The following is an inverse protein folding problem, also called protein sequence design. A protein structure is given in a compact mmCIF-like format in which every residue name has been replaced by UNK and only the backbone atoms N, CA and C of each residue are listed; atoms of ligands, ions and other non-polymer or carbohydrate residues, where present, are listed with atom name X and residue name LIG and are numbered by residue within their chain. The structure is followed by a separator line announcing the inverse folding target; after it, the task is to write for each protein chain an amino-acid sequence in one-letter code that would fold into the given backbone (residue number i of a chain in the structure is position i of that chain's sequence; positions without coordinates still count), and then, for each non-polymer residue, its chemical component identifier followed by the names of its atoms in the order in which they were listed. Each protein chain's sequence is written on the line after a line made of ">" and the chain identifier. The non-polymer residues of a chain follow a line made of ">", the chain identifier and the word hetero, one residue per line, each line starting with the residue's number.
data_IF_177392660228
#
_entry.id   IF_177392660228
#
_cell.length_a   1.000
_cell.length_b   1.000
_cell.length_c   1.000
_cell.angle_alpha   90.00
_cell.angle_beta   90.00
_cell.angle_gamma   90.00
#
_symmetry.space_group_name_H-M   'P 1'
#
loop_
_entity.id
_entity.type
_entity.pdbx_description
1 polymer ?
#
# COMPACT_ATOMS: atom_id res chain seq x y z
N UNK A 1 11.21 1.10 -14.07
CA UNK A 1 9.69 0.92 -13.73
C UNK A 1 9.94 0.92 -11.83
N UNK A 2 9.73 1.24 -11.09
CA UNK A 2 10.28 1.64 -10.11
C UNK A 2 9.55 1.05 -8.25
N UNK A 3 9.97 0.04 -8.23
CA UNK A 3 9.74 -0.11 -6.85
C UNK A 3 9.55 0.89 -5.64
N UNK A 4 10.60 1.46 -6.18
CA UNK A 4 10.85 2.91 -5.03
C UNK A 4 9.57 3.68 -5.04
N UNK A 5 8.71 3.19 -5.70
CA UNK A 5 7.26 4.15 -5.87
C UNK A 5 6.42 3.57 -4.89
N UNK A 6 6.31 2.48 -4.69
CA UNK A 6 5.31 1.73 -4.11
C UNK A 6 6.28 1.67 -2.37
N UNK A 7 7.42 1.54 -2.48
CA UNK A 7 8.35 1.89 -1.03
C UNK A 7 8.14 2.86 -0.19
N UNK A 8 8.12 4.08 -1.00
CA UNK A 8 7.51 5.66 -0.97
C UNK A 8 6.09 5.52 -0.59
N UNK A 9 5.55 5.19 -0.96
CA UNK A 9 3.89 5.11 0.01
C UNK A 9 3.52 4.03 0.57
N UNK A 10 4.47 3.23 0.96
CA UNK A 10 3.81 2.09 1.92
C UNK A 10 4.77 2.64 2.80
N UNK A 11 6.44 3.60 2.83
CA UNK A 11 6.76 4.42 3.96
C UNK A 11 5.85 5.70 4.53
N UNK A 12 5.36 6.33 3.60
CA UNK A 12 4.17 7.32 3.97
C UNK A 12 3.10 7.19 4.65
N UNK A 13 2.51 5.81 4.36
CA UNK A 13 1.72 5.21 4.99
C UNK A 13 1.96 4.80 6.35
N UNK A 14 3.16 4.15 6.91
CA UNK A 14 3.74 3.91 7.53
C UNK A 14 3.79 5.17 8.96
N UNK A 15 4.48 5.94 8.36
CA UNK A 15 4.36 7.47 9.18
C UNK A 15 3.19 8.36 9.42
N UNK A 16 2.50 8.33 8.43
CA UNK A 16 1.14 9.22 8.58
C UNK A 16 0.09 8.36 8.58
N UNK A 17 -0.87 8.78 9.79
CA UNK A 17 -1.95 7.42 9.74
C UNK A 17 -3.10 7.71 9.02
N UNK A 18 -3.02 9.15 8.51
CA UNK A 18 -4.18 9.79 7.54
C UNK A 18 -4.15 8.46 6.36
N UNK A 19 -3.00 8.64 5.46
CA UNK A 19 -2.79 7.91 4.56
C UNK A 19 -2.95 6.47 4.52
N UNK A 20 -2.54 5.88 5.68
CA UNK A 20 -3.14 4.39 6.19
C UNK A 20 -4.57 4.22 6.10
N UNK A 21 -5.37 5.57 6.86
CA UNK A 21 -6.75 5.40 6.95
C UNK A 21 -7.99 5.52 5.64
N UNK A 22 -6.79 6.41 4.27
CA UNK A 22 -7.40 6.51 3.74
C UNK A 22 -7.42 5.20 2.27
N UNK A 23 -5.93 4.77 2.33
CA UNK A 23 -5.85 3.70 2.20
C UNK A 23 -6.33 2.51 2.30
N UNK A 24 -6.48 1.85 3.79
CA UNK A 24 -7.27 1.41 4.53
C UNK A 24 -8.81 0.90 3.88
N UNK A 25 -9.12 2.18 3.17
CA UNK A 25 -10.22 1.96 3.06
C UNK A 25 -10.71 1.56 1.35
N UNK A 26 -9.77 1.62 0.62
CA UNK A 26 -9.70 0.48 -0.41
C UNK A 26 -9.75 -0.92 -0.46
N UNK A 27 -11.28 -1.63 -1.05
CA UNK A 27 -10.88 -3.04 -0.68
C UNK A 27 -9.86 -3.54 -1.95
N UNK A 28 -9.55 -3.38 -3.10
CA UNK A 28 -9.22 -3.52 -3.95
C UNK A 28 -7.60 -2.99 -4.03
N UNK A 29 -6.49 -4.21 -4.58
CA UNK A 29 -5.47 -3.94 -5.20
C UNK A 29 -5.53 -2.52 -5.84
N UNK A 30 -6.65 -2.88 -7.07
CA UNK A 30 -6.71 -2.43 -8.24
C UNK A 30 -6.90 -0.84 -7.85
N UNK A 31 -8.15 -0.53 -6.96
CA UNK A 31 -8.34 0.39 -6.11
C UNK A 31 -7.08 1.17 -5.05
N UNK A 32 -6.34 0.73 -4.73
CA UNK A 32 -5.24 1.19 -3.81
C UNK A 32 -4.20 1.37 -5.24
N UNK A 33 -3.63 1.42 -6.36
CA UNK A 33 -3.42 1.54 -7.25
C UNK A 33 -3.55 2.74 -8.27
N UNK A 34 -4.50 2.55 -8.68
CA UNK A 34 -5.42 3.86 -8.75
C UNK A 34 -5.33 5.08 -8.17
N UNK A 35 -5.74 4.82 -6.43
CA UNK A 35 -5.14 6.11 -5.47
C UNK A 35 -4.10 6.49 -5.70
N UNK A 36 -2.86 5.43 -5.57
CA UNK A 36 -1.37 5.93 -5.81
C UNK A 36 -1.26 6.62 -6.75
N UNK A 37 -1.67 5.75 -8.30
CA UNK A 37 -1.41 6.53 -9.19
C UNK A 37 -1.90 8.32 -9.37
N UNK A 38 -3.21 8.56 -8.61
CA UNK A 38 -3.83 10.09 -8.53
C UNK A 38 -2.77 10.50 -7.64
N UNK A 39 -2.12 10.25 -6.47
CA UNK A 39 -1.37 11.09 -5.48
C UNK A 39 -0.10 11.38 -6.21
N UNK A 40 0.57 10.53 -7.36
CA UNK A 40 1.90 10.59 -8.58
C UNK A 40 2.35 9.36 -8.20
N UNK A 41 2.15 8.89 -7.33
CA UNK A 41 2.70 7.20 -6.99
C UNK A 41 2.54 6.69 -8.43
N UNK A 42 3.09 6.29 -9.23
CA UNK A 42 2.81 5.54 -10.53
C UNK A 42 3.36 3.96 -9.95
N UNK A 43 2.77 2.99 -9.83
CA UNK A 43 3.26 1.80 -10.08
C UNK A 43 2.34 0.89 -10.18
N UNK A 44 2.67 -0.59 -10.66
CA UNK A 44 1.55 -1.75 -10.76
C UNK A 44 0.73 -2.58 -9.90
N UNK A 45 0.15 -3.43 -9.98
CA UNK A 45 0.11 -4.62 -9.17
C UNK A 45 0.78 -5.04 -8.68
N UNK A 46 1.26 -5.79 -9.69
CA UNK A 46 2.56 -6.22 -9.88
C UNK A 46 3.71 -5.91 -9.10
N UNK A 47 4.26 -5.07 -9.07
CA UNK A 47 5.14 -4.27 -8.17
C UNK A 47 4.82 -4.20 -6.55
N UNK A 48 3.37 -3.90 -6.60
CA UNK A 48 2.78 -3.82 -5.37
C UNK A 48 3.14 -5.46 -4.81
N UNK A 49 2.80 -6.70 -5.40
CA UNK A 49 2.83 -8.04 -4.84
C UNK A 49 4.03 -8.14 -4.30
N UNK A 50 5.30 -7.41 -5.30
CA UNK A 50 6.38 -7.93 -5.77
C UNK A 50 7.31 -7.40 -4.54
N UNK A 51 6.46 -6.09 -3.62
CA UNK A 51 7.30 -5.51 -2.93
C UNK A 51 6.54 -6.17 -1.44
N UNK A 52 5.17 -6.77 -1.61
CA UNK A 52 4.66 -6.69 -0.85
C UNK A 52 5.17 -8.76 -0.37
N UNK A 53 6.04 -9.03 -1.26
CA UNK A 53 6.38 -10.27 -0.86
C UNK A 53 8.16 -10.27 -0.82
N UNK A 54 8.70 -9.36 -1.05
CA UNK A 54 9.99 -9.26 -0.47
C UNK A 54 10.51 -8.83 0.90
N UNK A 55 9.11 -7.58 1.40
CA UNK A 55 8.71 -7.46 2.65
C UNK A 55 7.83 -8.77 3.50
N UNK A 56 8.08 -9.85 3.35
CA UNK A 56 7.16 -10.79 4.07
C UNK A 56 5.35 -10.03 4.65
N UNK A 57 4.88 -8.95 3.92
CA UNK A 57 3.85 -8.27 4.44
C UNK A 57 2.40 -8.90 2.92
N UNK A 58 1.44 -9.34 3.45
CA UNK A 58 0.15 -9.73 3.47
C UNK A 58 -0.83 -8.55 3.45
N UNK A 59 -1.24 -8.37 1.84
CA UNK A 59 -2.50 -7.14 1.59
C UNK A 59 -3.53 -7.71 1.87
N UNK A 60 -4.01 -9.24 2.74
CA UNK A 60 -4.80 -9.34 3.71
C UNK A 60 -5.19 -8.43 5.22
N UNK A 61 -6.88 -7.83 5.04
CA UNK A 61 -7.23 -7.22 6.35
C UNK A 61 -7.13 -8.15 7.19
N UNK A 62 -6.12 -7.74 8.87
CA UNK A 62 -6.36 -8.45 9.16
C UNK A 62 -7.08 -7.52 10.61
N UNK A 63 -7.57 -8.04 11.90
CA UNK A 63 -8.20 -7.04 13.08
C UNK A 63 -9.11 -6.83 12.92
N UNK A 64 -9.68 -5.87 14.27
CA UNK A 64 -11.01 -5.40 14.64
C UNK A 64 -10.70 -4.05 15.13
N UNK A 65 -10.53 -3.15 14.33
CA UNK A 65 -11.32 -2.73 12.59
C UNK A 65 -9.99 -3.69 11.99
N UNK A 66 -10.69 -3.53 10.55
CA UNK A 66 -9.96 -4.60 9.72
C UNK A 66 -8.71 -3.41 9.20
N UNK A 67 -7.83 -3.70 9.14
CA UNK A 67 -6.38 -3.13 9.43
C UNK A 67 -5.43 -3.99 8.07
N UNK A 68 -4.51 -3.08 7.17
CA UNK A 68 -3.43 -3.81 6.48
C UNK A 68 -2.47 -3.80 6.98
N UNK A 69 -1.84 -4.57 7.14
CA UNK A 69 -0.19 -4.61 7.77
C UNK A 69 0.89 -4.84 6.21
N UNK A 70 0.42 -3.94 5.73
CA UNK A 70 1.24 -3.70 4.34
C UNK A 70 2.52 -2.78 4.27
N UNK A 71 1.89 -1.53 5.43
CA UNK A 71 2.90 -0.01 5.84
C UNK A 71 4.60 -0.81 6.64
N UNK A 72 5.12 -0.28 6.04
CA UNK A 72 6.95 -0.03 6.47
C UNK A 72 6.63 1.00 7.62
N UNK A 73 7.72 0.92 8.18
CA UNK A 73 7.56 1.62 9.74
C UNK A 73 9.49 2.36 10.08
#
# INVERSE_FOLDING_TARGET
>A
MSTENVEKLLEAGGQDPKIREEYDKTQSKDEFVEKANKDGYKFTIEELNQVLKEYGNSFELSGFPPRRFIWLK
#
